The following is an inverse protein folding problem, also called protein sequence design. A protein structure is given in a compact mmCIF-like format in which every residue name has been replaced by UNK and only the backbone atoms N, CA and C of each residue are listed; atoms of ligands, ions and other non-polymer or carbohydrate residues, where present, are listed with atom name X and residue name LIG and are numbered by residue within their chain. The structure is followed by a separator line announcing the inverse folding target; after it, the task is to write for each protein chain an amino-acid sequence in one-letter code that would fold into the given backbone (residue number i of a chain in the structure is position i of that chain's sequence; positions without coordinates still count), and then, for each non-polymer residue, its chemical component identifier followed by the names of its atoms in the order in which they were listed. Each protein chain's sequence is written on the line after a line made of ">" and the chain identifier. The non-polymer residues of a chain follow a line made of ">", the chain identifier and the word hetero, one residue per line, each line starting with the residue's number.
data_IF_569955688745
#
_entry.id   IF_569955688745
#
_cell.length_a   1.000
_cell.length_b   1.000
_cell.length_c   1.000
_cell.angle_alpha   90.00
_cell.angle_beta   90.00
_cell.angle_gamma   90.00
#
_symmetry.space_group_name_H-M   'P 1'
#
loop_
_entity.id
_entity.type
_entity.pdbx_description
1 polymer ?
#
# COMPACT_ATOMS: atom_id res chain seq x y z
N UNK A 1 -14.08 -18.11 -19.81
CA UNK A 1 -14.42 -16.94 -18.98
C UNK A 1 -15.50 -16.08 -19.70
N UNK A 2 -16.63 -15.97 -19.19
CA UNK A 2 -17.37 -14.79 -20.05
C UNK A 2 -17.92 -13.96 -18.92
N UNK A 3 -18.40 -12.86 -19.33
CA UNK A 3 -18.77 -11.96 -18.21
C UNK A 3 -20.60 -12.23 -17.17
N UNK A 4 -20.88 -13.35 -18.21
CA UNK A 4 -22.02 -14.05 -17.28
C UNK A 4 -21.30 -14.49 -16.10
N UNK A 5 -20.05 -15.60 -16.55
CA UNK A 5 -19.60 -16.45 -14.95
C UNK A 5 -19.21 -15.20 -13.91
N UNK A 6 -19.19 -13.84 -13.88
CA UNK A 6 -18.38 -13.05 -13.26
C UNK A 6 -19.39 -12.87 -12.31
N UNK A 7 -18.91 -12.27 -11.39
CA UNK A 7 -19.32 -11.38 -10.06
C UNK A 7 -20.19 -10.09 -10.76
N UNK A 8 -21.60 -9.94 -10.48
CA UNK A 8 -21.93 -8.74 -11.62
C UNK A 8 -21.76 -7.64 -10.61
N UNK A 9 -21.60 -7.56 -9.67
CA UNK A 9 -20.85 -6.34 -8.95
C UNK A 9 -19.32 -5.55 -9.30
N UNK A 10 -18.65 -6.78 -9.85
CA UNK A 10 -17.58 -6.58 -10.72
C UNK A 10 -17.35 -6.04 -11.93
N UNK A 11 -18.28 -6.30 -12.89
CA UNK A 11 -19.14 -5.85 -14.14
C UNK A 11 -19.48 -5.00 -14.03
N UNK A 12 -19.99 -4.31 -12.86
CA UNK A 12 -20.65 -3.11 -12.75
C UNK A 12 -19.38 -1.86 -12.23
N UNK A 13 -18.68 -2.55 -11.68
CA UNK A 13 -17.55 -1.59 -11.22
C UNK A 13 -17.09 -1.01 -12.18
N UNK A 14 -17.08 0.79 -11.78
CA UNK A 14 -16.41 1.95 -12.66
C UNK A 14 -15.28 2.18 -12.03
N UNK A 15 -13.93 2.41 -12.70
CA UNK A 15 -12.95 3.11 -12.19
C UNK A 15 -12.42 3.80 -12.81
N UNK A 16 -12.81 5.25 -13.09
CA UNK A 16 -12.88 6.02 -14.11
C UNK A 16 -11.73 6.62 -14.60
N UNK A 17 -10.41 6.27 -13.22
CA UNK A 17 -8.99 6.92 -13.66
C UNK A 17 -8.35 7.09 -14.69
N UNK A 18 -8.66 5.51 -15.31
CA UNK A 18 -7.95 4.83 -16.31
C UNK A 18 -9.15 4.46 -17.39
N UNK A 19 -10.07 5.04 -17.68
CA UNK A 19 -11.36 5.11 -18.62
C UNK A 19 -10.75 5.57 -19.99
N UNK A 20 -11.61 5.68 -21.06
CA UNK A 20 -11.22 5.73 -22.44
C UNK A 20 -10.31 7.56 -23.07
N UNK A 21 -10.64 8.10 -22.11
CA UNK A 21 -9.29 9.56 -22.26
C UNK A 21 -7.88 8.76 -22.27
N UNK A 22 -7.60 7.88 -21.08
CA UNK A 22 -6.37 7.82 -20.75
C UNK A 22 -5.88 6.61 -22.13
N UNK A 23 -6.98 5.71 -22.49
CA UNK A 23 -6.62 5.05 -23.79
C UNK A 23 -6.04 5.82 -24.84
N UNK A 24 -6.89 6.67 -25.36
CA UNK A 24 -6.88 7.70 -26.50
C UNK A 24 -5.49 8.43 -26.39
N UNK A 25 -5.06 8.97 -24.98
CA UNK A 25 -3.85 9.67 -24.71
C UNK A 25 -2.91 8.76 -24.76
N UNK A 26 -2.90 7.23 -25.10
CA UNK A 26 -1.83 6.03 -24.94
C UNK A 26 -1.51 6.09 -26.14
N UNK A 27 -2.80 5.79 -26.77
CA UNK A 27 -2.84 5.77 -28.78
C UNK A 27 -2.26 7.16 -29.29
N UNK A 28 -2.59 8.02 -29.00
CA UNK A 28 -1.68 9.16 -29.21
C UNK A 28 -0.25 9.97 -28.78
N UNK A 29 0.26 9.31 -27.75
CA UNK A 29 1.58 9.08 -27.42
C UNK A 29 2.35 8.42 -28.33
N UNK A 30 2.35 7.15 -28.96
CA UNK A 30 2.54 5.68 -29.92
C UNK A 30 2.31 6.74 -31.29
N UNK A 31 1.49 7.43 -31.54
CA UNK A 31 1.09 8.14 -33.08
C UNK A 31 2.17 9.29 -33.23
N UNK A 32 2.48 9.82 -32.28
CA UNK A 32 3.53 11.00 -32.12
C UNK A 32 4.86 10.48 -31.87
N UNK A 33 5.13 9.39 -31.10
CA UNK A 33 6.67 8.49 -31.50
C UNK A 33 6.56 8.32 -32.00
N UNK A 34 5.80 7.50 -33.84
CA UNK A 34 5.99 6.89 -34.83
C UNK A 34 5.90 8.49 -36.21
N UNK A 35 6.05 9.78 -35.64
CA UNK A 35 6.31 10.48 -36.61
C UNK A 35 5.05 11.18 -37.00
N UNK A 36 3.73 10.70 -36.50
CA UNK A 36 2.62 11.31 -37.03
C UNK A 36 2.60 13.17 -36.30
N UNK A 37 2.27 14.02 -37.44
CA UNK A 37 2.13 15.08 -36.87
C UNK A 37 0.72 15.25 -36.53
N UNK A 38 1.07 15.87 -34.89
CA UNK A 38 0.18 16.21 -34.47
C UNK A 38 -0.01 18.13 -34.02
N UNK A 39 -1.32 18.44 -33.25
CA UNK A 39 -1.14 20.06 -33.00
C UNK A 39 -0.11 20.35 -32.21
N UNK A 40 0.40 19.36 -31.56
CA UNK A 40 1.35 18.40 -29.85
C UNK A 40 2.74 18.41 -30.66
N UNK A 41 3.72 18.40 -29.38
CA UNK A 41 4.74 17.32 -29.80
C UNK A 41 4.65 16.41 -28.80
N UNK A 42 3.52 16.60 -27.65
CA UNK A 42 3.71 15.65 -26.37
C UNK A 42 2.36 15.71 -25.93
N UNK A 43 1.85 14.61 -24.83
CA UNK A 43 1.08 14.89 -23.67
C UNK A 43 1.40 14.72 -22.95
N UNK A 44 0.66 15.52 -21.93
CA UNK A 44 0.88 15.85 -20.92
C UNK A 44 -0.26 15.08 -19.62
N UNK A 45 0.08 14.63 -18.99
CA UNK A 45 -1.03 13.41 -18.07
C UNK A 45 -0.80 14.34 -16.72
N UNK A 46 -2.54 14.75 -16.74
CA UNK A 46 -3.20 15.93 -15.31
C UNK A 46 -4.13 14.80 -14.89
N UNK A 47 -4.28 13.72 -15.27
CA UNK A 47 -5.18 12.79 -15.31
C UNK A 47 -5.09 12.16 -13.17
N UNK A 48 -3.84 11.86 -13.17
CA UNK A 48 -3.47 11.26 -12.02
C UNK A 48 -2.82 12.13 -10.83
N UNK A 49 -2.74 12.10 -10.00
CA UNK A 49 -1.72 13.03 -9.03
C UNK A 49 -0.44 11.83 -8.78
N UNK A 50 0.42 11.67 -9.93
CA UNK A 50 1.94 11.31 -9.56
C UNK A 50 2.58 11.87 -9.72
N UNK A 51 3.11 12.76 -8.85
CA UNK A 51 3.96 13.89 -8.43
C UNK A 51 5.34 14.04 -8.94
N UNK A 52 5.73 12.48 -8.99
CA UNK A 52 6.79 12.60 -9.42
C UNK A 52 7.12 11.70 -11.07
N UNK A 53 6.22 11.54 -11.70
CA UNK A 53 5.96 11.49 -12.84
C UNK A 53 5.67 12.64 -13.48
N UNK A 54 4.96 13.68 -12.48
CA UNK A 54 5.23 15.26 -13.41
C UNK A 54 6.50 16.12 -12.77
N UNK A 55 7.43 15.68 -12.74
CA UNK A 55 8.47 16.29 -12.24
C UNK A 55 9.08 16.44 -11.06
N UNK A 56 8.44 15.93 -10.01
CA UNK A 56 8.86 16.65 -8.30
C UNK A 56 10.22 15.61 -8.37
N UNK A 57 11.23 16.57 -7.93
CA UNK A 57 12.45 15.51 -7.30
C UNK A 57 12.30 14.83 -6.12
N UNK A 58 12.31 13.55 -6.24
CA UNK A 58 12.56 12.71 -4.78
C UNK A 58 13.41 13.62 -3.61
N UNK A 59 12.56 13.19 -2.46
CA UNK A 59 12.93 13.74 -1.09
C UNK A 59 14.63 12.89 -0.93
N UNK A 60 15.85 13.53 -0.79
CA UNK A 60 16.70 12.41 -0.46
C UNK A 60 16.78 11.99 0.75
N UNK A 61 16.79 12.73 1.86
CA UNK A 61 16.11 12.07 3.27
C UNK A 61 15.69 10.56 3.17
N UNK A 62 14.33 10.34 2.38
CA UNK A 62 13.87 9.26 2.55
C UNK A 62 14.39 8.53 1.82
N UNK A 63 14.96 8.56 0.69
CA UNK A 63 15.46 7.68 -0.21
C UNK A 63 17.32 7.29 0.67
N UNK A 64 17.90 8.27 1.61
CA UNK A 64 19.30 8.00 2.37
C UNK A 64 18.76 6.95 3.32
N UNK A 65 17.42 6.96 4.07
CA UNK A 65 17.13 6.13 4.95
C UNK A 65 16.41 4.35 4.24
N UNK A 66 15.87 4.56 3.20
CA UNK A 66 15.47 3.21 2.29
C UNK A 66 16.45 2.43 2.06
N UNK A 67 17.62 3.32 1.48
CA UNK A 67 19.15 2.31 0.97
C UNK A 67 19.97 1.68 2.04
N UNK A 68 20.05 2.12 3.06
CA UNK A 68 20.73 2.53 4.25
C UNK A 68 20.19 1.31 5.20
N UNK A 69 18.29 1.20 5.54
CA UNK A 69 17.97 -0.08 5.54
C UNK A 69 17.47 -1.33 4.80
N UNK A 70 18.21 -1.02 3.56
CA UNK A 70 17.77 -2.51 2.37
C UNK A 70 19.22 -3.17 2.29
N UNK A 71 20.17 -1.69 2.40
CA UNK A 71 21.40 -2.15 2.05
C UNK A 71 22.24 -1.65 3.35
N UNK A 72 22.64 -2.76 4.64
CA UNK A 72 22.96 -1.96 5.37
C UNK A 72 24.54 -1.89 5.68
N UNK A 73 24.97 -2.34 4.77
CA UNK A 73 26.55 -2.13 4.27
C UNK A 73 26.72 -0.75 4.06
N UNK A 74 26.10 -0.45 3.09
CA UNK A 74 26.18 1.19 3.29
C UNK A 74 26.30 2.20 4.35
N UNK A 75 26.14 2.24 5.28
CA UNK A 75 25.85 2.65 6.93
C UNK A 75 27.10 3.00 7.26
N UNK A 76 28.34 2.00 7.17
CA UNK A 76 29.48 2.00 7.14
C UNK A 76 30.26 2.93 6.40
N UNK A 77 29.78 3.33 5.53
CA UNK A 77 30.48 4.22 4.10
C UNK A 77 29.51 6.09 4.07
N UNK A 78 30.50 7.28 3.67
CA UNK A 78 30.36 8.59 3.92
C UNK A 78 29.20 8.64 2.77
N UNK A 79 28.58 8.12 2.54
CA UNK A 79 27.39 8.06 1.19
C UNK A 79 25.66 8.62 1.99
N UNK A 80 26.15 7.94 3.32
CA UNK A 80 24.52 8.35 3.37
C UNK A 80 25.03 9.38 5.24
N UNK A 81 23.86 10.41 5.09
CA UNK A 81 23.92 11.02 6.42
C UNK A 81 23.76 10.40 7.83
N UNK A 82 24.37 10.54 8.57
CA UNK A 82 24.30 9.94 10.05
C UNK A 82 23.25 10.01 10.84
N UNK A 83 22.10 11.15 10.69
CA UNK A 83 21.00 11.16 10.68
C UNK A 83 19.88 9.95 9.67
N UNK A 84 20.21 9.94 9.02
CA UNK A 84 19.57 8.53 7.93
C UNK A 84 19.87 7.30 8.60
N UNK A 85 20.98 7.25 8.86
CA UNK A 85 21.61 6.43 9.28
C UNK A 85 20.81 5.82 10.60
N UNK A 86 20.86 6.66 11.46
CA UNK A 86 20.02 6.20 12.89
C UNK A 86 18.66 6.31 12.78
N UNK A 87 17.40 7.22 11.55
CA UNK A 87 16.62 6.66 11.35
C UNK A 87 16.66 4.99 10.82
N UNK A 88 17.62 4.59 10.09
CA UNK A 88 17.27 3.43 9.42
C UNK A 88 17.77 2.17 10.73
N UNK A 89 19.04 2.01 11.68
CA UNK A 89 18.93 1.30 12.61
C UNK A 89 18.04 1.23 13.79
N UNK A 90 17.37 2.39 14.17
CA UNK A 90 16.15 2.38 14.83
C UNK A 90 15.30 1.68 13.94
N UNK A 91 14.67 1.46 12.77
CA UNK A 91 13.52 0.75 12.42
C UNK A 91 13.99 -0.80 12.62
N UNK A 92 15.35 -1.08 11.65
CA UNK A 92 16.21 -2.25 11.70
C UNK A 92 15.89 -2.96 13.22
N UNK A 93 16.36 -2.27 14.40
CA UNK A 93 16.37 -2.63 15.55
C UNK A 93 14.98 -3.45 16.00
N UNK A 94 13.78 -2.25 15.61
CA UNK A 94 12.74 -3.13 16.15
C UNK A 94 11.88 -4.02 15.67
N UNK A 95 12.63 -4.46 14.09
CA UNK A 95 12.05 -5.56 13.08
C UNK A 95 13.35 -6.17 13.19
N UNK A 96 13.76 -6.62 14.00
CA UNK A 96 15.14 -7.49 14.29
C UNK A 96 16.00 -7.84 13.51
N UNK A 97 16.38 -6.53 12.51
CA UNK A 97 17.62 -6.61 11.79
C UNK A 97 17.15 -6.86 10.57
N UNK A 98 15.97 -6.59 9.88
CA UNK A 98 15.93 -6.86 8.72
C UNK A 98 14.68 -5.95 8.00
N UNK A 99 14.50 -5.43 7.27
CA UNK A 99 13.17 -4.54 6.45
C UNK A 99 12.02 -6.11 5.86
N UNK A 100 12.52 -7.22 5.60
CA UNK A 100 11.89 -8.27 5.24
C UNK A 100 10.99 -9.09 5.95
N UNK A 101 10.84 -8.86 7.43
CA UNK A 101 10.53 -9.46 8.54
C UNK A 101 9.08 -9.03 8.44
N UNK A 102 8.15 -10.04 8.38
CA UNK A 102 6.93 -10.01 8.96
C UNK A 102 6.25 -8.74 10.27
N UNK A 103 5.22 -7.80 9.92
CA UNK A 103 5.23 -7.28 11.22
C UNK A 103 3.70 -7.69 11.53
N UNK A 104 3.27 -7.52 12.75
CA UNK A 104 2.42 -7.60 13.26
C UNK A 104 0.86 -6.78 11.99
N UNK A 105 -0.21 -7.49 12.24
CA UNK A 105 -1.26 -7.28 11.51
C UNK A 105 -1.80 -5.99 11.53
N UNK A 106 -1.64 -4.86 12.48
CA UNK A 106 -1.55 -3.48 12.32
C UNK A 106 -0.06 -2.59 11.92
N UNK A 107 1.08 -3.18 11.94
CA UNK A 107 1.74 -3.02 10.98
C UNK A 107 2.86 -2.50 12.42
N UNK A 108 4.00 -2.22 11.81
CA UNK A 108 5.48 -2.31 12.45
C UNK A 108 5.43 -1.22 13.88
N UNK A 109 5.62 -1.37 15.27
CA UNK A 109 5.09 -1.07 15.95
C UNK A 109 5.61 0.75 16.48
N UNK A 110 7.22 0.66 15.97
CA UNK A 110 7.74 2.28 15.70
C UNK A 110 7.56 2.98 14.79
N UNK A 111 6.68 2.53 13.93
CA UNK A 111 6.13 3.28 12.87
C UNK A 111 4.74 3.68 13.30
N UNK A 112 4.03 3.02 13.95
CA UNK A 112 2.86 3.45 14.91
C UNK A 112 3.37 4.08 15.77
N UNK A 113 4.19 4.06 16.58
CA UNK A 113 4.18 5.60 17.64
C UNK A 113 4.75 6.68 16.99
N UNK A 114 5.66 6.66 15.96
CA UNK A 114 6.10 7.38 15.20
C UNK A 114 4.72 8.21 14.47
N UNK A 115 4.06 7.74 13.97
CA UNK A 115 2.53 8.20 13.58
C UNK A 115 1.96 8.89 14.60
N UNK A 116 1.77 8.03 15.67
CA UNK A 116 0.77 8.96 16.76
C UNK A 116 1.37 10.07 17.33
N UNK A 117 2.97 9.71 17.39
CA UNK A 117 3.72 11.00 17.87
C UNK A 117 3.23 12.54 16.85
N UNK A 118 3.46 12.05 15.43
CA UNK A 118 3.18 13.17 14.17
C UNK A 118 1.46 13.90 14.50
N UNK A 119 0.58 12.37 14.41
CA UNK A 119 -0.54 13.16 14.81
C UNK A 119 -0.74 14.24 15.81
N UNK A 120 -0.15 14.32 16.76
CA UNK A 120 -0.39 14.80 18.23
C UNK A 120 0.38 15.82 17.77
N UNK A 121 1.68 16.18 17.48
CA UNK A 121 1.99 17.55 17.38
C UNK A 121 1.53 18.44 16.07
N UNK A 122 0.52 17.69 15.12
CA UNK A 122 -0.01 18.40 14.40
C UNK A 122 -1.48 18.92 15.21
N UNK A 123 -2.20 18.25 15.68
CA UNK A 123 -3.26 18.08 15.94
C UNK A 123 -3.13 18.98 17.11
N UNK A 124 -2.23 18.75 18.17
CA UNK A 124 -2.23 19.15 19.37
C UNK A 124 -2.98 18.55 20.86
N UNK A 125 -3.39 17.11 20.43
CA UNK A 125 -4.75 15.98 20.75
C UNK A 125 -3.80 15.08 21.00
N UNK A 126 -3.82 14.36 22.33
CA UNK A 126 -3.34 12.94 22.77
C UNK A 126 -3.94 11.63 21.30
N UNK A 127 -3.11 11.04 20.56
CA UNK A 127 -3.07 10.11 19.88
C UNK A 127 -2.59 8.50 20.36
N UNK A 128 -3.20 7.59 20.20
CA UNK A 128 -3.19 6.54 20.68
C UNK A 128 -2.34 5.27 19.69
N UNK A 129 -1.13 4.67 19.65
CA UNK A 129 -0.62 4.24 18.50
C UNK A 129 -1.02 2.90 18.15
N UNK A 130 -1.92 1.94 19.57
CA UNK A 130 -3.05 1.53 19.34
C UNK A 130 -4.24 1.07 18.18
N UNK A 131 -4.58 2.52 17.98
CA UNK A 131 -5.38 2.84 17.07
C UNK A 131 -4.92 3.49 14.96
N UNK A 132 -3.56 3.42 15.49
CA UNK A 132 -3.24 3.10 14.15
C UNK A 132 -2.83 1.54 13.29
N UNK A 133 -3.35 1.66 12.25
CA UNK A 133 -3.49 0.58 11.28
C UNK A 133 -2.49 0.99 9.98
N UNK A 134 -1.71 0.31 9.22
CA UNK A 134 -0.19 1.01 9.01
C UNK A 134 -1.18 -0.09 7.53
N UNK A 135 -1.49 0.50 6.49
CA UNK A 135 -1.84 -0.28 4.87
C UNK A 135 -0.96 -0.28 4.02
N UNK A 136 -1.15 -0.66 2.79
CA UNK A 136 -0.31 -0.37 1.59
C UNK A 136 -1.12 0.57 0.76
N UNK A 137 -1.04 1.71 1.17
CA UNK A 137 -2.13 3.05 0.88
C UNK A 137 -2.90 3.22 1.13
N UNK A 138 -3.90 4.12 1.23
CA UNK A 138 -5.51 4.40 1.80
C UNK A 138 -6.48 4.11 0.65
N UNK A 139 -6.02 3.59 -0.33
CA UNK A 139 -7.09 3.19 -1.10
C UNK A 139 -7.62 1.46 -0.58
N UNK A 140 -6.24 0.68 0.38
CA UNK A 140 -6.30 -0.44 0.96
C UNK A 140 -7.62 -0.11 2.55
N UNK A 141 -6.92 0.61 3.14
CA UNK A 141 -8.00 1.06 4.32
C UNK A 141 -8.71 1.01 4.15
N UNK A 142 -9.87 2.04 2.94
CA UNK A 142 -10.90 2.46 2.62
C UNK A 142 -12.06 1.22 2.19
N UNK A 143 -11.16 0.03 1.14
CA UNK A 143 -11.72 -1.20 0.67
C UNK A 143 -12.11 -1.49 2.45
N UNK A 144 -10.99 -2.10 3.22
CA UNK A 144 -11.39 -2.57 4.27
C UNK A 144 -12.57 -2.16 5.68
N UNK A 145 -12.32 -0.86 5.47
CA UNK A 145 -13.62 0.34 6.50
C UNK A 145 -14.83 0.03 5.54
N UNK A 146 -15.21 -0.10 4.41
CA UNK A 146 -16.66 -0.59 3.76
C UNK A 146 -16.69 -1.76 3.79
N UNK A 147 -15.92 -2.83 3.66
CA UNK A 147 -16.37 -4.02 3.86
C UNK A 147 -16.95 -4.39 5.25
N UNK A 148 -16.10 -4.03 6.50
CA UNK A 148 -16.40 -4.02 7.58
C UNK A 148 -17.65 -3.51 7.60
N UNK A 149 -17.80 -2.56 7.56
CA UNK A 149 -19.33 -1.61 7.57
C UNK A 149 -20.81 -2.28 7.04
N UNK A 150 -20.29 -2.74 6.12
CA UNK A 150 -21.41 -3.22 5.02
C UNK A 150 -21.43 -5.00 5.50
N UNK A 151 -20.60 -5.48 5.85
CA UNK A 151 -20.47 -7.02 6.84
C UNK A 151 -21.33 -6.78 7.94
N UNK A 152 -20.61 -5.88 8.68
CA UNK A 152 -21.96 -5.80 9.97
C UNK A 152 -23.36 -4.65 9.89
N UNK A 153 -23.46 -4.35 9.03
CA UNK A 153 -25.03 -4.39 8.68
C UNK A 153 -25.82 -5.47 8.02
N UNK A 154 -25.66 -6.40 7.71
CA UNK A 154 -25.75 -7.50 7.21
C UNK A 154 -26.18 -8.74 8.25
N UNK A 155 -27.53 -8.90 8.83
CA UNK A 155 -27.79 -9.55 10.09
C UNK A 155 -26.88 -11.05 9.81
N UNK A 156 -26.14 -11.67 10.71
CA UNK A 156 -25.50 -12.21 9.70
C UNK A 156 -26.27 -14.18 9.96
N UNK A 157 -26.80 -14.08 8.78
CA UNK A 157 -27.39 -15.04 8.24
C UNK A 157 -26.14 -16.56 8.17
N UNK A 158 -25.49 -16.73 9.13
CA UNK A 158 -24.79 -18.21 9.32
C UNK A 158 -25.69 -19.38 9.31
N UNK A 159 -25.83 -19.71 7.53
CA UNK A 159 -26.52 -21.00 7.52
C UNK A 159 -24.92 -21.73 6.95
N UNK A 160 -23.73 -21.20 6.83
CA UNK A 160 -22.33 -21.64 6.40
C UNK A 160 -21.81 -22.08 7.37
N UNK A 161 -21.61 -22.18 8.67
CA UNK A 161 -21.29 -23.13 9.56
C UNK A 161 -22.07 -24.56 10.47
N UNK A 162 -22.61 -24.86 9.09
CA UNK A 162 -23.27 -26.36 9.31
C UNK A 162 -22.64 -27.76 8.73
N UNK A 163 -21.63 -26.60 8.00
CA UNK A 163 -21.04 -28.22 6.52
C UNK A 163 -19.66 -28.06 7.02
N UNK A 164 -18.61 -27.36 7.79
CA UNK A 164 -17.52 -27.68 7.98
C UNK A 164 -17.44 -27.99 9.41
N UNK A 165 -17.78 -29.82 9.53
CA UNK A 165 -17.43 -30.47 10.52
C UNK A 165 -16.01 -31.07 9.73
N UNK A 166 -14.61 -30.32 9.73
CA UNK A 166 -13.28 -31.04 10.30
C UNK A 166 -13.17 -31.72 11.34
N UNK A 167 -13.36 -32.83 11.14
CA UNK A 167 -13.15 -33.53 12.87
C UNK A 167 -11.42 -33.11 13.54
N UNK A 168 -11.61 -32.79 13.99
CA UNK A 168 -10.09 -31.97 14.94
C UNK A 168 -9.81 -33.10 15.83
N UNK A 169 -10.37 -34.48 15.89
CA UNK A 169 -9.87 -35.37 16.41
C UNK A 169 -8.52 -36.47 15.16
N UNK A 170 -8.54 -36.44 14.23
CA UNK A 170 -7.94 -36.95 12.75
C UNK A 170 -6.34 -36.43 13.13
N UNK A 171 -6.45 -34.95 13.80
CA UNK A 171 -4.90 -34.28 12.95
C UNK A 171 -4.10 -34.86 13.77
N UNK A 172 -4.31 -35.29 15.31
CA UNK A 172 -3.48 -35.67 16.82
C UNK A 172 -2.93 -36.84 16.48
N UNK A 173 -3.42 -38.17 15.64
CA UNK A 173 -2.27 -39.17 15.28
C UNK A 173 -1.42 -39.62 14.27
N UNK A 174 -1.04 -38.25 13.64
CA UNK A 174 -0.02 -38.37 12.34
C UNK A 174 1.02 -37.62 12.82
N UNK A 175 1.51 -37.65 14.08
CA UNK A 175 2.63 -36.45 14.55
C UNK A 175 2.85 -37.44 16.12
N UNK A 176 2.70 -38.86 15.85
CA UNK A 176 3.29 -39.61 16.99
C UNK A 176 4.63 -40.41 16.08
#
# INVERSE_FOLDING_TARGET
>A
MSCDTINPHVVKLQYAVRGPIVLRALELEKEISQGSKKRFNKIIRCNIGDCHASGQRPISFIREVLCAATKTQIMDTNLVQDDAKLRARRFLDSCGGSVGVYSQSTGVEVVREDVAQYIEQRDQLSANPQNIFLSNGASEAVKVSMIILIVCQLPIRYSCAQELKFPLNELIQSCS
#
